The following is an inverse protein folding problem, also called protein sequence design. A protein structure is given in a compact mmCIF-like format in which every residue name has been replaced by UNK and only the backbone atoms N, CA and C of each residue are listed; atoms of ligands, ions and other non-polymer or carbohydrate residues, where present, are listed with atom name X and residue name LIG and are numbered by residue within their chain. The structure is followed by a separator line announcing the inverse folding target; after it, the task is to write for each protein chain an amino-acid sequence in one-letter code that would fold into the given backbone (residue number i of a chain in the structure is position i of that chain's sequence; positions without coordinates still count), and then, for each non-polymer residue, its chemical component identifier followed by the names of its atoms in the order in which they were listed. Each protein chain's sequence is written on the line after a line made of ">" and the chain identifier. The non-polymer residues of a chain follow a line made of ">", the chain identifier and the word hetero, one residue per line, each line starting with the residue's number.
data_IF_478047626302
#
_entry.id   IF_478047626302
#
_cell.length_a   1.000
_cell.length_b   1.000
_cell.length_c   1.000
_cell.angle_alpha   90.00
_cell.angle_beta   90.00
_cell.angle_gamma   90.00
#
_symmetry.space_group_name_H-M   'P 1'
#
loop_
_entity.id
_entity.type
_entity.pdbx_description
1 polymer ?
#
# COMPACT_ATOMS: atom_id res chain seq x y z
N UNK A 1 -16.55 32.32 -30.19
CA UNK A 1 -15.48 30.94 -30.70
C UNK A 1 -14.82 31.27 -29.82
N UNK A 2 -14.07 31.85 -28.89
CA UNK A 2 -12.85 31.90 -27.96
C UNK A 2 -13.24 30.85 -26.66
N UNK A 3 -14.49 30.70 -26.71
CA UNK A 3 -14.97 29.99 -24.90
C UNK A 3 -14.86 28.64 -24.70
N UNK A 4 -14.91 28.05 -25.59
CA UNK A 4 -14.82 26.38 -25.61
C UNK A 4 -13.31 25.70 -25.42
N UNK A 5 -12.75 26.53 -26.22
CA UNK A 5 -10.96 26.04 -25.88
C UNK A 5 -10.57 25.86 -24.37
N UNK A 6 -10.88 27.19 -23.66
CA UNK A 6 -10.50 27.47 -22.28
C UNK A 6 -11.08 25.94 -21.51
N UNK A 7 -13.05 25.95 -21.93
CA UNK A 7 -13.41 25.28 -21.04
C UNK A 7 -12.72 23.92 -21.58
N UNK A 8 -12.76 22.87 -22.65
CA UNK A 8 -11.49 22.07 -22.94
C UNK A 8 -10.50 21.62 -21.79
N UNK A 9 -9.87 23.25 -21.91
CA UNK A 9 -8.03 22.44 -21.25
C UNK A 9 -8.41 22.10 -20.18
N UNK A 10 -9.52 23.26 -19.05
CA UNK A 10 -9.55 22.77 -17.70
C UNK A 10 -10.17 21.56 -17.54
N UNK A 11 -10.65 20.86 -18.09
CA UNK A 11 -11.48 19.48 -18.25
C UNK A 11 -10.55 18.74 -18.32
N UNK A 12 -9.65 18.55 -18.92
CA UNK A 12 -8.28 17.92 -19.35
C UNK A 12 -7.23 17.54 -18.67
N UNK A 13 -7.41 19.07 -17.74
CA UNK A 13 -6.27 18.90 -16.68
C UNK A 13 -7.06 18.19 -15.41
N UNK A 14 -8.28 18.29 -15.33
CA UNK A 14 -8.56 17.48 -14.13
C UNK A 14 -8.97 16.14 -13.94
N UNK A 15 -9.01 15.11 -15.28
CA UNK A 15 -9.19 14.29 -15.87
C UNK A 15 -7.69 13.60 -15.80
N UNK A 16 -7.04 14.35 -16.26
CA UNK A 16 -4.89 14.34 -16.21
C UNK A 16 -4.98 14.09 -14.47
N UNK A 17 -5.07 14.93 -13.63
CA UNK A 17 -5.00 14.80 -12.68
C UNK A 17 -5.59 13.77 -11.35
N UNK A 18 -6.58 13.52 -12.16
CA UNK A 18 -7.95 12.51 -11.17
C UNK A 18 -7.03 11.16 -11.58
N UNK A 19 -6.57 10.75 -12.56
CA UNK A 19 -5.79 9.65 -13.12
C UNK A 19 -4.66 9.77 -12.73
N UNK A 20 -3.60 10.67 -12.68
CA UNK A 20 -2.09 10.28 -11.90
C UNK A 20 -2.87 10.20 -10.19
N UNK A 21 -3.67 10.69 -10.07
CA UNK A 21 -3.59 10.79 -8.45
C UNK A 21 -4.34 9.14 -7.94
N UNK A 22 -5.31 8.48 -9.02
CA UNK A 22 -5.55 7.21 -8.59
C UNK A 22 -4.38 6.32 -8.98
N UNK A 23 -3.43 6.42 -10.45
CA UNK A 23 -1.95 5.69 -10.07
C UNK A 23 -1.26 5.32 -9.35
N UNK A 24 -1.42 6.84 -8.70
CA UNK A 24 -0.25 6.91 -7.55
C UNK A 24 -0.68 6.24 -6.16
N UNK A 25 -2.09 6.46 -5.81
CA UNK A 25 -2.80 5.32 -4.34
C UNK A 25 -3.06 3.82 -4.92
N UNK A 26 -3.47 4.00 -6.15
CA UNK A 26 -3.25 2.14 -6.16
C UNK A 26 -1.86 0.97 -6.49
N UNK A 27 -0.74 1.77 -6.86
CA UNK A 27 0.78 1.79 -6.99
C UNK A 27 1.22 1.56 -5.37
N UNK A 28 0.26 2.45 -4.30
CA UNK A 28 0.85 1.94 -2.70
C UNK A 28 0.40 0.77 -2.38
N UNK A 29 0.47 -0.41 -2.71
CA UNK A 29 0.14 -1.78 -2.78
C UNK A 29 0.05 -1.99 -1.07
N UNK A 30 -1.12 -2.02 -0.58
CA UNK A 30 -1.42 -2.12 1.04
C UNK A 30 -0.76 -3.12 1.49
N UNK A 31 0.19 -4.10 1.16
CA UNK A 31 1.05 -5.25 1.76
C UNK A 31 2.31 -5.02 2.46
N UNK A 32 2.88 -3.21 2.26
CA UNK A 32 3.59 -2.14 3.06
C UNK A 32 3.40 -1.54 4.12
N UNK A 33 2.04 -2.08 4.46
CA UNK A 33 1.37 -0.86 5.50
C UNK A 33 2.10 -1.54 7.07
N UNK A 34 2.36 -0.74 7.64
CA UNK A 34 3.18 -0.33 8.73
C UNK A 34 2.32 0.08 9.91
N UNK A 35 2.86 -0.11 11.55
CA UNK A 35 1.81 0.76 12.10
C UNK A 35 2.58 1.15 12.45
N UNK A 36 2.58 2.05 14.01
CA UNK A 36 3.58 2.87 14.52
C UNK A 36 4.58 2.44 15.13
N UNK A 37 4.72 1.28 15.15
CA UNK A 37 5.89 0.52 15.35
C UNK A 37 7.00 0.12 14.54
N UNK A 38 6.05 0.43 13.50
CA UNK A 38 7.04 -0.28 11.69
C UNK A 38 6.54 -1.96 11.94
N UNK A 39 5.86 -2.54 12.84
CA UNK A 39 4.99 -3.77 12.03
C UNK A 39 4.23 -3.78 11.03
N UNK A 40 4.45 -4.82 10.30
CA UNK A 40 3.61 -5.04 9.07
C UNK A 40 2.11 -6.18 9.87
N UNK A 41 1.59 -6.47 9.11
CA UNK A 41 0.44 -7.57 9.16
C UNK A 41 0.85 -8.80 9.39
N UNK A 42 2.20 -9.39 8.76
CA UNK A 42 2.56 -10.12 9.00
C UNK A 42 3.48 -10.35 10.28
N UNK A 43 4.37 -9.20 10.60
CA UNK A 43 4.21 -9.27 12.30
C UNK A 43 3.77 -9.91 13.38
N UNK A 44 2.32 -8.59 13.17
CA UNK A 44 0.92 -8.87 14.07
C UNK A 44 0.68 -10.17 14.00
N UNK A 45 0.63 -11.01 13.07
CA UNK A 45 0.05 -12.20 12.51
C UNK A 45 1.27 -13.65 13.12
N UNK A 46 2.14 -13.47 13.21
CA UNK A 46 3.32 -14.03 13.84
C UNK A 46 3.00 -13.92 15.42
N UNK A 47 3.05 -12.34 16.25
CA UNK A 47 2.79 -12.06 17.21
C UNK A 47 1.82 -12.50 17.83
N UNK A 48 0.20 -12.47 17.34
CA UNK A 48 -0.57 -13.47 17.75
C UNK A 48 -0.49 -14.92 17.81
N UNK A 49 -0.13 -15.38 16.99
CA UNK A 49 0.05 -16.68 16.66
C UNK A 49 -0.71 -17.53 15.63
N UNK A 50 -1.56 -16.44 14.65
CA UNK A 50 -2.55 -16.65 13.58
C UNK A 50 -2.27 -17.26 12.58
N UNK A 51 -1.63 -18.61 12.82
CA UNK A 51 -1.31 -19.32 11.72
C UNK A 51 -2.02 -19.68 10.20
N UNK A 52 -3.34 -19.58 10.48
CA UNK A 52 -4.42 -19.32 9.41
C UNK A 52 -3.87 -17.82 8.25
N UNK A 53 -3.97 -16.85 9.11
CA UNK A 53 -3.66 -15.43 8.58
C UNK A 53 -1.91 -15.64 8.07
N UNK A 54 -1.40 -15.89 8.76
CA UNK A 54 0.17 -15.87 7.89
C UNK A 54 0.52 -16.64 6.95
N UNK A 55 -0.19 -18.16 6.76
CA UNK A 55 -0.78 -18.80 5.57
C UNK A 55 -1.43 -17.61 4.14
N UNK A 56 -2.59 -17.18 4.45
CA UNK A 56 -2.83 -16.56 3.63
C UNK A 56 -1.74 -15.18 3.43
N UNK A 57 -1.28 -14.21 4.22
CA UNK A 57 0.12 -13.37 3.84
C UNK A 57 0.65 -13.94 3.53
N UNK A 58 1.08 -14.92 3.38
CA UNK A 58 2.27 -15.10 2.72
C UNK A 58 1.97 -15.82 0.76
N UNK A 59 0.73 -16.38 1.11
CA UNK A 59 -0.13 -17.33 -0.29
C UNK A 59 -0.39 -15.92 -1.06
N UNK A 60 -0.80 -14.67 -0.55
CA UNK A 60 -1.16 -13.51 -1.23
C UNK A 60 0.40 -13.14 -1.54
N UNK A 61 1.51 -13.14 -1.56
CA UNK A 61 2.73 -13.48 -2.12
C UNK A 61 3.12 -11.76 -2.41
N UNK A 62 2.49 -10.78 -1.91
CA UNK A 62 2.45 -9.40 -2.24
C UNK A 62 3.51 -8.99 -0.66
N UNK A 63 3.65 -9.27 0.30
CA UNK A 63 4.32 -8.99 1.86
C UNK A 63 5.17 -9.56 1.48
N UNK A 64 6.26 -8.83 1.99
CA UNK A 64 7.64 -8.64 1.84
C UNK A 64 7.66 -9.86 3.47
N UNK A 65 8.52 -11.08 3.50
CA UNK A 65 8.46 -11.62 4.58
C UNK A 65 10.00 -11.09 5.09
N UNK A 66 10.82 -10.44 4.54
CA UNK A 66 11.95 -10.04 5.20
C UNK A 66 11.85 -8.41 5.97
N UNK A 67 10.61 -8.02 6.23
CA UNK A 67 10.53 -6.63 5.81
C UNK A 67 11.01 -6.61 7.58
N UNK A 68 11.53 -5.50 8.21
CA UNK A 68 12.24 -5.21 9.72
C UNK A 68 10.89 -3.95 10.18
N UNK A 69 10.63 -4.29 11.44
CA UNK A 69 10.29 -3.17 12.15
C UNK A 69 11.05 -2.69 12.45
N UNK A 70 10.30 -0.92 13.37
CA UNK A 70 11.61 -0.30 14.13
C UNK A 70 12.20 -0.95 14.97
N UNK A 71 12.57 -1.89 15.79
CA UNK A 71 13.06 -2.46 16.70
C UNK A 71 14.14 -3.41 15.88
N UNK A 72 14.56 -3.60 14.08
CA UNK A 72 14.92 -4.29 13.37
C UNK A 72 14.43 -5.54 13.26
N UNK A 73 13.48 -6.26 13.94
CA UNK A 73 13.29 -7.14 13.92
C UNK A 73 12.65 -7.35 12.72
N UNK A 74 12.89 -9.12 12.33
CA UNK A 74 11.69 -9.37 11.19
C UNK A 74 10.64 -10.73 12.00
N UNK A 75 9.63 -10.86 10.97
CA UNK A 75 8.36 -11.32 11.81
C UNK A 75 8.43 -12.47 12.06
N UNK A 76 9.98 -13.21 12.11
CA UNK A 76 10.18 -14.31 12.61
C UNK A 76 10.44 -14.52 13.97
N UNK A 77 11.47 -13.06 14.26
CA UNK A 77 11.89 -12.96 15.64
C UNK A 77 10.88 -12.41 17.08
N UNK A 78 9.86 -12.27 16.10
CA UNK A 78 8.94 -12.15 16.78
C UNK A 78 8.35 -13.02 17.71
#
# INVERSE_FOLDING_TARGET
>A
KKDIKHQSLLQANETSIANRTKTILANKSSADVRNDKGETLLHQAVKKGDIARVKQLIDEGHHPVNTIDNNSWTPLHE
#
